data_IF_021866673551
#
_entry.id   IF_021866673551
#
_cell.length_a   1.000
_cell.length_b   1.000
_cell.length_c   1.000
_cell.angle_alpha   90.00
_cell.angle_beta   90.00
_cell.angle_gamma   90.00
#
_symmetry.space_group_name_H-M   'P 1'
#
loop_
_entity.id
_entity.type
_entity.pdbx_description
1 polymer ?
#
# COMPACT_ATOMS: atom_id res chain seq x y z
N UNK A 1 -10.13 9.76 13.55
CA UNK A 1 -9.81 9.22 12.37
C UNK A 1 -9.19 9.47 11.23
N UNK A 2 -9.04 10.83 11.12
CA UNK A 2 -8.53 12.02 9.98
C UNK A 2 -6.77 12.33 10.80
N UNK A 3 -6.74 12.31 11.86
CA UNK A 3 -5.60 12.38 12.25
C UNK A 3 -4.61 11.29 12.10
N UNK A 4 -4.89 10.12 12.13
CA UNK A 4 -4.69 8.94 11.54
C UNK A 4 -4.44 8.25 9.92
N UNK A 5 -5.59 9.20 9.43
CA UNK A 5 -5.44 8.58 7.78
C UNK A 5 -4.16 9.72 7.76
N UNK A 6 -4.23 11.22 7.49
CA UNK A 6 -3.05 12.12 7.46
C UNK A 6 -1.54 11.57 8.00
N UNK A 7 -1.56 10.79 9.15
CA UNK A 7 -0.69 10.05 10.03
C UNK A 7 0.30 8.64 8.69
N UNK A 8 -0.66 7.89 8.06
CA UNK A 8 -0.83 7.38 7.28
C UNK A 8 -0.08 7.49 6.19
N UNK A 9 -1.02 8.94 5.36
CA UNK A 9 -0.07 9.24 4.52
C UNK A 9 1.16 10.04 4.48
N UNK A 10 0.97 10.37 5.55
CA UNK A 10 2.58 10.89 5.64
C UNK A 10 3.32 9.36 5.59
N UNK A 11 3.41 8.54 6.29
CA UNK A 11 3.83 7.17 6.49
C UNK A 11 4.38 6.67 4.77
N UNK A 12 3.29 6.30 4.31
CA UNK A 12 3.03 6.38 2.37
C UNK A 12 4.27 7.23 2.19
N UNK A 13 4.51 8.76 2.11
CA UNK A 13 4.81 9.43 1.57
C UNK A 13 6.90 9.39 2.04
N UNK A 14 6.98 8.80 3.72
CA UNK A 14 8.48 8.49 4.14
C UNK A 14 8.65 7.45 3.44
N UNK A 15 7.40 6.35 3.02
CA UNK A 15 8.05 5.05 2.46
C UNK A 15 8.22 5.27 0.71
N UNK A 16 8.07 6.40 0.11
CA UNK A 16 8.39 6.87 -1.20
C UNK A 16 9.51 7.39 -1.24
N UNK A 17 9.79 8.27 -0.17
CA UNK A 17 10.87 9.24 -0.29
C UNK A 17 12.37 7.78 0.27
N UNK A 18 11.92 6.90 0.99
CA UNK A 18 12.92 5.92 1.31
C UNK A 18 13.26 5.07 0.26
N UNK A 19 12.37 4.72 -0.99
CA UNK A 19 12.43 4.21 -2.59
C UNK A 19 13.48 5.25 -3.33
N UNK A 20 13.23 6.96 -3.02
CA UNK A 20 13.94 7.58 -4.00
C UNK A 20 15.30 7.30 -3.30
N UNK A 21 15.58 7.62 -1.70
CA UNK A 21 16.79 7.05 -1.02
C UNK A 21 17.96 5.67 -1.81
N UNK A 22 16.96 5.30 -1.86
CA UNK A 22 17.59 3.81 -2.52
C UNK A 22 17.97 3.95 -3.91
N UNK A 23 17.35 4.37 -4.50
CA UNK A 23 17.66 4.98 -5.98
C UNK A 23 16.82 4.23 -6.86
N UNK A 24 15.54 3.80 -6.85
CA UNK A 24 14.40 3.46 -6.81
C UNK A 24 13.54 4.94 -7.52
N UNK A 25 13.86 5.12 -8.49
CA UNK A 25 12.91 6.42 -8.68
C UNK A 25 11.65 6.34 -9.41
N UNK A 26 11.04 5.57 -10.50
CA UNK A 26 10.04 5.22 -11.02
C UNK A 26 9.15 4.55 -9.74
N UNK A 27 9.73 3.33 -9.01
CA UNK A 27 9.00 2.95 -7.74
C UNK A 27 8.66 4.01 -7.12
N UNK A 28 9.64 4.77 -6.36
CA UNK A 28 9.24 6.00 -5.38
C UNK A 28 8.09 7.02 -5.85
N UNK A 29 8.68 7.61 -6.91
CA UNK A 29 7.36 8.16 -7.70
C UNK A 29 5.67 7.54 -7.63
N UNK A 30 5.78 6.87 -8.68
CA UNK A 30 4.57 5.98 -8.25
C UNK A 30 3.94 5.77 -7.10
N UNK A 31 4.81 5.05 -5.99
CA UNK A 31 4.39 5.14 -4.84
C UNK A 31 3.47 6.15 -4.34
N UNK A 32 4.30 7.62 -4.17
CA UNK A 32 3.87 8.99 -3.81
C UNK A 32 2.58 9.33 -4.63
N UNK A 33 2.35 8.93 -5.95
CA UNK A 33 1.57 9.24 -6.65
C UNK A 33 0.28 8.32 -6.45
N UNK A 34 0.41 7.25 -6.37
CA UNK A 34 -0.80 5.83 -6.63
C UNK A 34 -0.81 6.03 -5.11
N UNK A 35 -0.35 5.68 -4.15
CA UNK A 35 -0.92 5.19 -2.86
C UNK A 35 -1.22 6.50 -1.67
N UNK A 36 -0.68 7.83 -1.72
CA UNK A 36 -0.99 9.10 -1.54
C UNK A 36 -2.34 9.40 -2.07
N UNK A 37 -2.45 9.30 -2.88
CA UNK A 37 -3.55 10.09 -3.85
C UNK A 37 -5.19 8.76 -3.69
N UNK A 38 -4.47 7.95 -3.40
CA UNK A 38 -5.51 6.47 -3.15
C UNK A 38 -5.97 6.79 -1.83
N UNK A 39 -5.53 7.23 -0.64
CA UNK A 39 -5.37 7.60 1.13
C UNK A 39 -5.89 8.38 1.09
N UNK A 40 -5.86 9.81 0.49
CA UNK A 40 -6.37 11.13 0.46
C UNK A 40 -7.60 10.93 -0.01
N UNK A 41 -8.19 10.14 -1.01
CA UNK A 41 -9.42 10.28 -1.47
C UNK A 41 -10.13 9.55 -0.73
N UNK A 42 -9.68 8.44 -0.05
CA UNK A 42 -10.64 7.84 0.73
C UNK A 42 -11.04 8.46 2.03
N UNK A 43 -9.51 9.06 2.73
CA UNK A 43 -9.69 9.89 3.92
C UNK A 43 -11.06 11.23 3.73
N UNK A 44 -10.63 11.82 2.22
CA UNK A 44 -11.79 12.75 2.31
C UNK A 44 -12.91 12.79 2.31
N UNK A 45 -13.58 11.12 1.34
CA UNK A 45 -14.79 10.83 1.05
C UNK A 45 -15.43 9.99 2.40
N UNK A 46 -14.59 9.81 3.36
CA UNK A 46 -14.84 8.72 4.62
C UNK A 46 -15.54 10.11 5.85
N UNK A 47 -14.72 11.35 5.62
CA UNK A 47 -14.88 12.43 6.54
C UNK A 47 -16.36 12.76 6.33
N UNK A 48 -16.48 12.84 4.68
CA UNK A 48 -17.38 13.80 4.00
C UNK A 48 -18.75 12.36 3.80
N UNK A 49 -18.74 11.66 4.02
CA UNK A 49 -19.97 10.41 4.23
C UNK A 49 -20.14 9.93 5.28
N UNK A 50 -19.38 9.66 6.44
CA UNK A 50 -19.52 8.94 7.64
C UNK A 50 -20.09 9.90 8.83
N UNK A 51 -21.19 9.49 8.85
CA UNK A 51 -21.70 9.66 10.32
C UNK A 51 -21.47 10.32 11.50
N UNK A 52 -20.56 9.11 11.80
CA UNK A 52 -19.60 9.04 12.83
C UNK A 52 -18.28 8.39 12.56
N UNK A 53 -17.17 9.48 12.32
CA UNK A 53 -16.31 8.82 11.46
C UNK A 53 -15.11 8.77 12.79
N UNK A 54 -15.51 8.94 13.91
CA UNK A 54 -14.71 8.70 15.11
C UNK A 54 -14.67 7.32 16.34
N UNK A 55 -16.03 6.70 15.86
CA UNK A 55 -15.94 5.78 16.76
C UNK A 55 -16.52 6.00 18.50
N UNK A 56 -16.38 7.32 18.42
CA UNK A 56 -16.47 8.28 19.69
C UNK A 56 -17.40 7.35 20.90
N UNK A 57 -18.21 6.35 20.49
CA UNK A 57 -19.28 5.22 20.97
C UNK A 57 -18.20 4.33 21.96
N UNK A 58 -18.00 4.53 23.57
CA UNK A 58 -17.10 3.88 23.91
C UNK A 58 -17.50 2.28 24.07
N UNK A 59 -17.25 1.50 22.95
CA UNK A 59 -17.28 -0.07 22.44
C UNK A 59 -15.75 -0.53 22.89
N UNK A 60 -15.44 -0.80 23.96
CA UNK A 60 -14.37 -1.43 24.40
C UNK A 60 -14.17 -3.15 23.80
N UNK A 61 -13.95 -2.78 22.05
CA UNK A 61 -13.52 -4.43 21.89
C UNK A 61 -12.01 -4.54 22.96
N UNK A 62 -12.61 -5.22 24.30
CA UNK A 62 -11.34 -5.69 25.07
C UNK A 62 -11.45 -6.77 25.13
N UNK A 63 -11.63 -7.60 24.22
CA UNK A 63 -11.69 -9.32 23.60
C UNK A 63 -9.98 -9.00 23.27
N UNK A 64 -9.01 -9.39 23.89
CA UNK A 64 -7.38 -10.48 23.19
C UNK A 64 -6.61 -9.33 22.87
N UNK A 65 -6.57 -7.97 23.30
CA UNK A 65 -5.31 -6.63 23.30
C UNK A 65 -4.06 -7.42 23.53
N UNK A 66 -4.07 -8.39 24.57
CA UNK A 66 -2.71 -9.00 24.79
C UNK A 66 -2.18 -9.51 23.97
N UNK A 67 -3.23 -10.69 23.52
CA UNK A 67 -2.70 -10.84 22.40
C UNK A 67 -2.39 -10.67 20.87
N UNK A 68 -3.20 -9.37 20.60
CA UNK A 68 -3.03 -9.17 19.26
C UNK A 68 -1.73 -7.99 19.82
N UNK A 69 -1.36 -7.61 20.74
CA UNK A 69 0.11 -7.08 21.39
C UNK A 69 1.06 -8.06 20.79
N UNK A 70 0.98 -9.12 21.50
CA UNK A 70 2.01 -10.71 21.47
C UNK A 70 2.28 -10.67 20.16
N UNK A 71 1.48 -10.59 19.18
CA UNK A 71 1.31 -11.34 17.75
C UNK A 71 1.91 -10.23 16.92
N UNK A 72 1.53 -8.67 17.21
CA UNK A 72 2.54 -7.48 16.53
C UNK A 72 4.16 -7.88 17.06
N UNK A 73 4.34 -8.31 17.97
CA UNK A 73 5.62 -7.70 18.86
C UNK A 73 6.45 -8.56 18.26
N UNK A 74 5.97 -10.49 18.23
CA UNK A 74 6.12 -11.38 17.51
C UNK A 74 6.75 -11.40 16.30
N UNK A 75 5.82 -11.13 15.23
CA UNK A 75 5.60 -10.81 13.98
C UNK A 75 6.94 -9.62 13.65
N UNK A 76 7.21 -8.69 14.41
CA UNK A 76 8.12 -7.53 14.19
C UNK A 76 9.49 -7.88 14.70
N UNK A 77 9.59 -8.78 15.89
CA UNK A 77 10.76 -9.66 15.86
C UNK A 77 10.96 -10.91 15.14
N UNK A 78 10.08 -11.57 14.34
CA UNK A 78 10.48 -12.06 13.32
C UNK A 78 11.18 -12.03 12.19
N UNK A 79 11.14 -10.71 11.79
CA UNK A 79 10.76 -9.99 10.41
C UNK A 79 12.30 -9.41 10.96
N UNK A 80 12.26 -8.68 12.21
CA UNK A 80 14.11 -8.31 12.35
C UNK A 80 14.66 -9.09 12.67
N UNK A 81 14.76 -10.56 13.09
CA UNK A 81 15.41 -11.65 12.91
C UNK A 81 15.51 -11.95 11.26
N UNK A 82 15.11 -12.39 10.44
CA UNK A 82 14.71 -12.24 9.03
C UNK A 82 16.36 -11.01 8.50
N UNK A 83 15.82 -9.83 8.85
CA UNK A 83 16.85 -9.04 8.14
C UNK A 83 17.96 -9.22 8.79
N UNK A 84 18.41 -9.72 10.40
CA UNK A 84 19.67 -9.87 10.61
C UNK A 84 20.41 -10.88 10.05
N UNK A 85 19.54 -11.71 10.24
CA UNK A 85 19.84 -13.60 9.90
C UNK A 85 20.26 -13.89 8.59
N UNK A 86 19.71 -13.08 7.72
CA UNK A 86 19.82 -13.04 6.16
C UNK A 86 21.04 -12.85 5.53
N UNK A 87 21.33 -13.54 5.08
CA UNK A 87 22.21 -13.10 3.94
C UNK A 87 22.40 -12.49 2.54
N UNK A 88 22.10 -11.08 2.39
CA UNK A 88 21.61 -10.48 1.71
C UNK A 88 23.02 -10.20 0.11
N UNK A 89 23.95 -10.81 0.90
CA UNK A 89 24.98 -11.06 -0.44
C UNK A 89 25.87 -9.12 -0.26
N UNK A 90 26.64 -9.50 -1.56
CA UNK A 90 27.02 -8.21 -1.16
C UNK A 90 26.24 -6.31 -1.81
N UNK A 91 26.51 -5.33 -0.96
CA UNK A 91 26.12 -4.69 -0.95
C UNK A 91 26.86 -3.73 -2.81
N UNK A 92 25.78 -3.81 -3.95
CA UNK A 92 25.88 -2.85 -4.90
C UNK A 92 26.23 -1.58 -4.65
N UNK A 93 27.71 -0.90 -4.88
CA UNK A 93 28.27 -0.45 -4.78
C UNK A 93 27.37 1.28 -5.77
N UNK A 94 26.49 0.95 -6.65
CA UNK A 94 26.05 2.26 -7.61
C UNK A 94 24.60 1.61 -8.14
N UNK A 95 23.72 2.21 -7.95
CA UNK A 95 22.75 1.51 -8.83
C UNK A 95 22.53 2.19 -10.39
N UNK A 96 22.07 2.03 -11.42
CA UNK A 96 22.16 2.34 -12.85
C UNK A 96 21.24 3.72 -13.18
N UNK A 97 21.63 3.82 -14.10
CA UNK A 97 20.61 5.53 -14.15
C UNK A 97 19.51 5.24 -14.28
N UNK A 98 18.33 5.97 -13.81
CA UNK A 98 16.85 5.93 -14.16
C UNK A 98 16.17 5.40 -15.00
N UNK A 99 16.94 6.38 -16.42
CA UNK A 99 16.66 5.63 -17.72
C UNK A 99 16.53 4.33 -17.88
N UNK A 100 17.43 3.56 -17.92
CA UNK A 100 17.83 2.47 -17.65
C UNK A 100 17.35 1.35 -17.06
N UNK A 101 16.74 1.83 -15.90
CA UNK A 101 16.16 1.29 -14.48
C UNK A 101 14.38 0.88 -15.17
N UNK A 102 13.89 2.05 -16.00
CA UNK A 102 12.92 2.06 -15.99
C UNK A 102 12.48 1.41 -17.49
N UNK A 103 13.79 1.36 -18.61
CA UNK A 103 13.69 0.80 -19.82
C UNK A 103 13.39 -0.77 -19.67
N UNK A 104 14.15 -1.48 -18.77
CA UNK A 104 14.54 -3.06 -18.00
C UNK A 104 13.20 -3.25 -17.47
N UNK A 105 12.52 -2.32 -16.30
CA UNK A 105 11.25 -2.57 -16.30
C UNK A 105 10.24 -2.72 -16.78
N UNK A 106 10.37 -1.77 -18.10
CA UNK A 106 9.18 -1.77 -19.24
C UNK A 106 9.57 -3.46 -19.86
N UNK A 107 10.84 -4.16 -20.31
CA UNK A 107 10.97 -5.42 -21.16
C UNK A 107 10.72 -6.75 -19.89
N UNK A 108 10.69 -6.25 -18.62
CA UNK A 108 10.74 -7.40 -18.02
C UNK A 108 9.30 -7.56 -17.85
N UNK A 109 8.33 -6.50 -17.90
CA UNK A 109 6.81 -6.05 -17.86
C UNK A 109 6.26 -6.94 -19.07
N UNK A 110 6.76 -6.54 -19.81
CA UNK A 110 6.21 -6.99 -21.19
C UNK A 110 6.69 -8.78 -22.15
N UNK A 111 7.65 -8.89 -21.18
CA UNK A 111 8.40 -10.13 -21.35
C UNK A 111 7.82 -11.17 -20.72
N UNK A 112 9.07 -11.29 -19.77
CA UNK A 112 8.69 -12.71 -18.69
C UNK A 112 7.91 -12.43 -17.71
N UNK A 113 7.45 -11.17 -17.18
CA UNK A 113 6.45 -10.65 -16.15
C UNK A 113 4.62 -10.50 -17.06
N UNK A 114 4.75 -10.70 -18.48
CA UNK A 114 3.56 -10.06 -19.30
C UNK A 114 2.13 -10.58 -18.88
N UNK A 115 1.95 -11.98 -18.62
CA UNK A 115 0.86 -12.61 -17.72
C UNK A 115 0.39 -12.11 -16.18
N UNK A 116 1.59 -12.07 -15.61
CA UNK A 116 1.24 -11.27 -14.28
C UNK A 116 0.95 -9.90 -14.59
N UNK A 117 1.25 -8.88 -15.44
CA UNK A 117 0.72 -7.30 -15.85
C UNK A 117 -0.28 -7.86 -16.25
N UNK A 118 -1.15 -8.86 -17.27
CA UNK A 118 -2.51 -9.23 -18.10
C UNK A 118 -3.42 -9.21 -16.72
N UNK A 119 -2.94 -10.45 -15.88
CA UNK A 119 -3.84 -10.70 -14.76
C UNK A 119 -3.64 -9.56 -13.70
N UNK A 120 -3.14 -8.40 -13.24
CA UNK A 120 -3.53 -7.66 -12.73
C UNK A 120 -4.62 -6.08 -13.44
N UNK A 121 -4.49 -6.20 -14.80
CA UNK A 121 -5.21 -5.98 -15.12
C UNK A 121 -6.73 -6.10 -15.34
N UNK A 122 -6.99 -7.24 -15.57
CA UNK A 122 -8.15 -8.16 -15.19
C UNK A 122 -8.54 -8.14 -13.72
N UNK A 123 -7.70 -8.23 -12.98
CA UNK A 123 -7.87 -7.56 -11.53
C UNK A 123 -8.91 -6.49 -11.82
N UNK A 124 -8.32 -5.20 -12.33
CA UNK A 124 -8.41 -3.60 -12.16
C UNK A 124 -9.92 -3.70 -12.52
N UNK A 125 -10.08 -4.20 -13.34
CA UNK A 125 -11.40 -4.19 -14.16
C UNK A 125 -12.61 -4.63 -14.07
N UNK A 126 -12.48 -5.87 -12.82
CA UNK A 126 -13.24 -6.53 -12.38
C UNK A 126 -13.73 -5.99 -10.89
N UNK A 127 -12.64 -5.55 -10.67
CA UNK A 127 -12.88 -4.20 -9.37
C UNK A 127 -13.83 -3.21 -9.34
N UNK A 128 -13.42 -2.57 -10.63
CA UNK A 128 -14.25 -1.40 -11.29
C UNK A 128 -15.51 -2.31 -11.28
N UNK A 129 -15.87 -3.40 -12.10
CA UNK A 129 -16.90 -3.86 -12.41
C UNK A 129 -17.96 -3.89 -11.27
N UNK A 130 -17.25 -4.73 -10.37
CA UNK A 130 -17.66 -5.09 -8.53
C UNK A 130 -18.14 -3.84 -8.09
N UNK A 131 -17.10 -2.86 -7.95
CA UNK A 131 -17.85 -1.66 -7.18
C UNK A 131 -18.57 -0.94 -7.99
N UNK A 132 -18.77 -0.63 -8.98
CA UNK A 132 -19.96 0.22 -9.85
C UNK A 132 -20.93 -0.79 -9.34
N UNK A 133 -21.00 -1.97 -9.79
CA UNK A 133 -22.69 -2.64 -9.57
C UNK A 133 -23.08 -2.81 -7.47
N UNK A 134 -21.84 -2.32 -6.64
CA UNK A 134 -22.29 -2.48 -5.57
C UNK A 134 -22.83 -1.05 -5.36
N UNK A 135 -22.46 -0.40 -6.22
CA UNK A 135 -22.88 1.49 -5.82
C UNK A 135 -24.05 1.83 -6.56
N UNK A 136 -24.71 1.02 -7.16
CA UNK A 136 -26.21 0.77 -8.19
C UNK A 136 -27.14 0.37 -6.93
N UNK A 137 -27.91 1.28 -7.04
CA UNK A 137 -29.31 1.18 -5.77
C UNK A 137 -30.38 0.49 -6.46
N UNK A 138 -30.75 -0.81 -6.10
CA UNK A 138 -31.64 -1.81 -6.20
C UNK A 138 -32.72 -1.30 -6.32
N UNK A 139 -33.37 -0.88 -7.37
CA UNK A 139 -35.00 -0.26 -6.91
C UNK A 139 -35.90 -1.44 -7.16
N UNK A 140 -35.97 -1.78 -5.60
CA UNK A 140 -37.31 -3.39 -5.74
C UNK A 140 -38.67 -2.59 -6.02
N UNK A 141 -39.26 -3.22 -6.72
CA UNK A 141 -40.59 -2.90 -7.01
C UNK A 141 -41.53 -3.65 -6.18
#
# INVERSE_FOLDING_TARGET
MVRSALALLFSQAAIGAMFLAMQAEFLGVLQIMMMATEMSIMAIFMVMYMMDPGGLGEMDMSHQKKLAMAAGVLGALAAAGVVALADWGTVSAAAPPAAVQTERLGTEMLGRSMLVFETAGVTILTAMIAATAVAIERRRR
#
